data_IF_853617359232
#
_entry.id   IF_853617359232
#
_cell.length_a   1.000
_cell.length_b   1.000
_cell.length_c   1.000
_cell.angle_alpha   90.00
_cell.angle_beta   90.00
_cell.angle_gamma   90.00
#
_symmetry.space_group_name_H-M   'P 1'
#
loop_
_entity.id
_entity.type
_entity.pdbx_description
1 polymer ?
#
# COMPACT_ATOMS: atom_id res chain seq x y z
N UNK A 1 -18.05 -26.27 5.40
CA UNK A 1 -17.25 -25.41 6.65
C UNK A 1 -16.33 -23.82 6.57
N UNK A 2 -16.77 -23.03 7.91
CA UNK A 2 -16.63 -21.32 7.12
C UNK A 2 -15.22 -21.67 7.45
N UNK A 3 -13.98 -22.76 7.70
CA UNK A 3 -12.60 -21.81 7.67
C UNK A 3 -12.61 -22.40 6.07
N UNK A 4 -12.96 -22.70 5.18
CA UNK A 4 -13.01 -23.19 4.13
C UNK A 4 -13.14 -21.71 3.40
N UNK A 5 -13.90 -20.75 4.03
CA UNK A 5 -13.85 -19.80 2.80
C UNK A 5 -13.00 -18.75 3.07
N UNK A 6 -12.65 -18.18 1.61
CA UNK A 6 -11.23 -18.10 1.56
C UNK A 6 -11.50 -16.50 1.94
N UNK A 7 -10.43 -15.60 2.42
CA UNK A 7 -10.21 -14.49 2.97
C UNK A 7 -9.91 -13.33 2.15
N UNK A 8 -10.70 -12.74 1.85
CA UNK A 8 -10.05 -11.57 0.95
C UNK A 8 -9.85 -10.47 1.60
N UNK A 9 -8.40 -10.29 0.51
CA UNK A 9 -7.29 -9.36 1.20
C UNK A 9 -7.45 -7.73 0.91
N UNK A 10 -7.81 -7.18 1.85
CA UNK A 10 -8.30 -6.15 1.45
C UNK A 10 -6.83 -5.24 1.16
N UNK A 11 -7.17 -3.69 0.21
CA UNK A 11 -6.00 -3.60 -0.43
C UNK A 11 -6.12 -2.00 -0.01
N UNK A 12 -5.63 -1.25 0.24
CA UNK A 12 -5.92 0.53 0.43
C UNK A 12 -4.81 0.88 -0.84
N UNK A 13 -4.68 1.15 -1.89
CA UNK A 13 -3.62 1.90 -2.67
C UNK A 13 -4.10 3.29 -3.39
N UNK A 14 -3.21 4.04 -2.17
CA UNK A 14 -2.81 5.58 -2.53
C UNK A 14 -1.79 6.19 -3.52
N UNK A 15 -2.61 6.34 -4.84
CA UNK A 15 -1.94 6.97 -5.93
C UNK A 15 -2.44 7.33 -7.11
N UNK A 16 -2.44 8.82 -7.18
CA UNK A 16 -3.19 9.74 -7.86
C UNK A 16 -3.17 9.28 -9.29
N UNK A 17 -2.67 7.96 -9.90
CA UNK A 17 -2.95 7.69 -11.21
C UNK A 17 -3.65 6.93 -11.51
N UNK A 18 -4.94 7.37 -11.97
CA UNK A 18 -6.33 6.56 -11.81
C UNK A 18 -5.76 5.23 -13.15
N UNK A 19 -5.09 5.61 -14.23
CA UNK A 19 -4.80 4.80 -15.24
C UNK A 19 -4.00 3.20 -14.53
N UNK A 20 -2.63 3.88 -13.77
CA UNK A 20 -1.76 2.79 -12.79
C UNK A 20 -2.93 1.89 -11.58
N UNK A 21 -3.22 2.58 -11.27
CA UNK A 21 -4.27 2.32 -10.00
C UNK A 21 -5.42 0.57 -10.59
N UNK A 22 -5.93 1.12 -12.29
CA UNK A 22 -6.31 0.52 -12.77
C UNK A 22 -5.83 -0.84 -13.35
N UNK A 23 -4.42 -0.70 -13.72
CA UNK A 23 -3.44 -1.41 -13.96
C UNK A 23 -3.26 -2.51 -12.77
N UNK A 24 -2.80 -2.14 -11.88
CA UNK A 24 -2.54 -2.79 -10.66
C UNK A 24 -3.63 -3.63 -10.11
N UNK A 25 -4.98 -3.24 -10.36
CA UNK A 25 -6.19 -3.88 -10.04
C UNK A 25 -6.28 -5.14 -11.09
N UNK A 26 -6.05 -5.07 -12.34
CA UNK A 26 -6.17 -6.31 -13.30
C UNK A 26 -5.19 -7.22 -12.64
N UNK A 27 -3.67 -7.08 -12.27
CA UNK A 27 -3.07 -8.23 -11.78
C UNK A 27 -3.11 -8.31 -10.54
N UNK A 28 -4.53 -8.21 -9.56
CA UNK A 28 -5.02 -8.46 -8.19
C UNK A 28 -6.34 -9.60 -8.61
N UNK A 29 -6.27 -11.21 -8.80
CA UNK A 29 -7.85 -11.39 -9.06
C UNK A 29 -8.69 -11.09 -7.78
N UNK A 30 -9.59 -10.98 -7.96
CA UNK A 30 -10.86 -9.86 -8.07
C UNK A 30 -11.46 -11.07 -6.74
N UNK A 31 -11.26 -12.25 -6.66
CA UNK A 31 -11.70 -13.83 -5.52
C UNK A 31 -10.53 -13.63 -4.49
N UNK A 32 -9.46 -12.93 -4.75
CA UNK A 32 -8.75 -12.89 -3.42
C UNK A 32 -8.37 -11.79 -3.13
N UNK A 33 -8.51 -10.76 -3.79
CA UNK A 33 -8.12 -9.64 -3.28
C UNK A 33 -9.25 -8.35 -3.77
N UNK A 34 -9.65 -7.25 -2.59
CA UNK A 34 -10.30 -6.12 -3.08
C UNK A 34 -9.52 -4.63 -2.66
N UNK A 35 -9.24 -4.43 -3.73
CA UNK A 35 -8.44 -2.94 -4.44
C UNK A 35 -9.17 -1.98 -3.77
N UNK A 36 -9.22 -0.76 -3.18
CA UNK A 36 -10.17 0.00 -2.77
C UNK A 36 -9.12 1.56 -3.06
N UNK A 37 -9.09 2.56 -3.99
CA UNK A 37 -8.24 3.76 -4.48
C UNK A 37 -8.66 4.63 -3.24
N UNK A 38 -7.47 5.25 -3.46
CA UNK A 38 -7.54 6.91 -2.98
C UNK A 38 -6.55 7.64 -3.56
N UNK A 39 -6.97 8.20 -4.30
CA UNK A 39 -6.14 9.59 -5.43
C UNK A 39 -5.64 10.67 -4.47
N UNK A 40 -5.85 10.45 -3.27
CA UNK A 40 -4.85 11.79 -2.66
C UNK A 40 -4.74 10.89 -1.21
N UNK A 41 -3.82 11.54 -0.22
CA UNK A 41 -3.42 11.41 0.75
C UNK A 41 -4.34 11.87 2.05
N UNK A 42 -5.22 12.83 1.93
CA UNK A 42 -6.26 12.89 2.84
C UNK A 42 -7.44 12.21 2.50
N UNK A 43 -7.47 11.30 1.30
CA UNK A 43 -8.51 10.33 0.99
C UNK A 43 -8.35 9.26 1.22
N UNK A 44 -7.02 8.71 1.26
CA UNK A 44 -6.27 7.70 2.26
C UNK A 44 -6.76 7.88 4.08
N UNK A 45 -6.51 8.65 4.39
CA UNK A 45 -6.65 9.37 5.93
C UNK A 45 -8.03 8.60 5.98
N UNK A 46 -8.82 9.37 5.16
CA UNK A 46 -10.28 9.02 5.56
C UNK A 46 -10.29 8.00 5.25
N UNK A 47 -10.04 7.29 4.50
CA UNK A 47 -10.83 5.70 4.54
C UNK A 47 -10.23 4.73 5.58
N UNK A 48 -8.89 5.12 6.00
CA UNK A 48 -8.02 4.54 7.02
C UNK A 48 -8.70 4.71 8.30
N UNK A 49 -9.51 5.36 8.69
CA UNK A 49 -10.01 5.90 9.44
C UNK A 49 -11.70 5.33 9.77
N UNK A 50 -11.92 4.61 8.38
CA UNK A 50 -13.50 3.90 8.52
C UNK A 50 -13.54 2.80 8.10
N UNK A 51 -12.45 2.40 7.51
CA UNK A 51 -12.03 1.24 7.48
C UNK A 51 -10.96 0.43 7.98
N UNK A 52 -11.15 -1.54 7.79
CA UNK A 52 -10.10 -2.30 7.88
C UNK A 52 -9.16 -2.64 6.73
N UNK A 53 -7.84 -2.10 6.83
CA UNK A 53 -7.11 -2.99 5.38
C UNK A 53 -6.16 -3.73 5.84
N UNK A 54 -5.79 -5.09 4.76
CA UNK A 54 -5.03 -5.70 5.51
C UNK A 54 -3.33 -4.90 5.07
N UNK A 55 -3.06 -4.51 4.06
CA UNK A 55 -2.19 -3.83 3.47
C UNK A 55 -2.40 -2.12 2.89
N UNK A 56 -1.33 -1.56 3.49
CA UNK A 56 -1.66 -0.35 2.44
C UNK A 56 -0.64 -0.26 1.38
N UNK A 57 -0.51 0.10 0.49
CA UNK A 57 0.52 0.47 -1.01
C UNK A 57 0.05 1.52 -0.55
N UNK A 58 1.37 2.76 -1.34
CA UNK A 58 1.14 3.73 -0.91
C UNK A 58 2.32 4.65 -1.82
N UNK A 59 2.30 5.53 -2.93
CA UNK A 59 2.85 6.16 -3.76
C UNK A 59 3.84 7.50 -2.91
N UNK A 60 4.98 7.66 -3.35
CA UNK A 60 5.60 9.02 -3.04
C UNK A 60 4.87 10.29 -3.35
N UNK A 61 5.12 9.92 -4.75
CA UNK A 61 4.19 11.25 -5.49
C UNK A 61 2.42 11.08 -5.24
N UNK A 62 2.39 12.58 -4.48
CA UNK A 62 0.80 12.65 -4.61
C UNK A 62 0.20 14.18 -4.31
N UNK A 63 -0.66 14.13 -4.94
CA UNK A 63 -0.78 15.67 -5.15
C UNK A 63 -1.22 16.64 -3.84
N UNK A 64 -1.54 16.61 -2.78
CA UNK A 64 -1.78 17.01 -1.32
C UNK A 64 -0.54 16.82 -0.62
N UNK A 65 0.19 16.34 -0.62
CA UNK A 65 1.36 15.71 0.17
C UNK A 65 2.07 14.59 -0.64
N UNK A 66 3.79 14.59 -0.23
CA UNK A 66 4.73 13.18 -0.79
C UNK A 66 4.17 11.90 0.67
N UNK A 67 4.40 11.25 0.10
CA UNK A 67 4.37 9.57 1.11
C UNK A 67 4.79 9.61 2.41
N UNK A 68 5.79 10.17 2.31
CA UNK A 68 6.48 10.37 3.71
C UNK A 68 5.52 11.02 4.77
N UNK A 69 5.25 12.39 4.34
CA UNK A 69 4.26 12.97 5.27
C UNK A 69 3.30 12.29 5.35
N UNK A 70 2.77 11.85 4.68
CA UNK A 70 1.77 10.45 4.90
C UNK A 70 2.20 9.52 5.78
N UNK A 71 3.37 8.91 5.79
CA UNK A 71 3.51 7.71 6.53
C UNK A 71 3.70 8.75 8.13
N UNK A 72 4.12 9.84 8.19
CA UNK A 72 4.12 10.58 9.61
C UNK A 72 2.39 11.21 9.81
N UNK A 73 1.39 10.61 8.87
CA UNK A 73 0.26 10.85 9.74
C UNK A 73 -0.02 9.88 9.94
N UNK A 74 0.25 8.86 9.48
CA UNK A 74 -0.63 7.27 9.99
C UNK A 74 0.19 6.74 10.52
N UNK A 75 1.55 6.97 11.14
CA UNK A 75 2.28 6.50 12.35
C UNK A 75 1.62 6.49 13.72
N UNK A 76 0.88 7.44 13.96
CA UNK A 76 0.25 7.95 15.56
C UNK A 76 -0.82 7.08 15.56
N UNK A 77 -2.07 6.64 14.22
CA UNK A 77 -2.76 6.01 14.76
C UNK A 77 -2.76 4.50 14.68
N UNK A 78 -1.46 4.13 15.07
CA UNK A 78 -0.75 2.51 15.30
C UNK A 78 -1.69 1.58 15.02
N UNK A 79 -2.31 1.41 13.62
CA UNK A 79 -2.66 0.69 13.03
C UNK A 79 -2.39 -0.79 12.41
N UNK A 80 -1.74 -1.48 12.89
CA UNK A 80 -0.66 -2.60 12.88
C UNK A 80 -1.26 -3.34 11.55
N UNK A 81 -0.71 -2.58 10.26
CA UNK A 81 -1.17 -3.14 8.92
C UNK A 81 0.58 -2.59 8.28
N UNK A 82 0.52 -3.65 7.80
CA UNK A 82 1.75 -3.69 6.91
C UNK A 82 1.67 -2.41 5.78
N UNK A 83 2.46 -1.45 5.40
CA UNK A 83 2.70 -0.33 3.92
C UNK A 83 3.60 -0.57 3.15
N UNK A 84 3.44 -0.39 1.97
CA UNK A 84 4.29 -0.78 1.22
C UNK A 84 4.56 0.65 0.51
N UNK A 85 5.69 0.81 0.13
CA UNK A 85 5.81 2.38 0.10
C UNK A 85 6.21 2.41 -1.53
N UNK A 86 5.95 3.01 -2.43
CA UNK A 86 6.24 3.14 -3.84
C UNK A 86 6.84 4.33 -4.63
N UNK A 87 7.85 4.14 -5.13
CA UNK A 87 8.31 5.29 -5.48
C UNK A 87 9.01 4.97 -6.91
N UNK A 88 9.07 5.82 -7.71
CA UNK A 88 9.55 6.21 -9.23
C UNK A 88 10.94 6.35 -9.05
N UNK A 89 11.54 6.64 -7.80
CA UNK A 89 12.72 6.49 -7.66
C UNK A 89 13.57 5.54 -7.10
N UNK A 90 14.57 5.10 -7.62
CA UNK A 90 15.89 4.26 -6.78
C UNK A 90 16.63 5.18 -5.46
N UNK A 91 16.18 5.24 -4.86
CA UNK A 91 16.98 6.71 -3.98
C UNK A 91 16.82 5.65 -2.70
N UNK A 92 18.22 5.61 -1.98
CA UNK A 92 18.16 4.63 -1.00
C UNK A 92 18.35 5.85 0.45
N UNK A 93 18.20 6.87 0.15
CA UNK A 93 17.79 8.30 1.48
C UNK A 93 16.23 7.83 1.67
N UNK A 94 15.67 7.75 0.43
CA UNK A 94 14.27 8.05 0.38
C UNK A 94 13.76 6.67 0.98
N UNK A 95 14.41 5.56 0.28
CA UNK A 95 13.88 3.98 0.58
C UNK A 95 14.28 4.17 2.47
N UNK A 96 15.06 4.25 3.05
CA UNK A 96 15.33 4.66 4.53
C UNK A 96 14.78 5.25 5.48
N UNK A 97 14.52 6.44 4.74
CA UNK A 97 13.27 7.50 5.58
C UNK A 97 11.78 6.58 5.27
N UNK A 98 11.63 5.88 4.41
CA UNK A 98 10.23 5.44 4.30
C UNK A 98 10.04 4.16 5.37
N UNK A 99 10.65 3.92 5.66
CA UNK A 99 11.09 2.68 6.48
C UNK A 99 10.93 2.67 7.87
N UNK A 100 11.94 4.00 8.41
CA UNK A 100 11.85 4.44 9.44
C UNK A 100 10.77 5.17 10.00
N UNK A 101 9.72 5.72 8.69
CA UNK A 101 8.40 5.87 9.37
C UNK A 101 7.43 4.94 9.46
N UNK A 102 7.82 3.23 8.94
CA UNK A 102 6.96 2.54 9.19
C UNK A 102 6.42 1.56 8.18
N UNK A 103 7.23 1.93 6.64
CA UNK A 103 7.20 1.38 5.90
C UNK A 103 8.01 -0.18 6.24
N UNK A 104 6.79 -1.51 5.26
CA UNK A 104 7.55 -2.03 6.14
C UNK A 104 8.58 -2.79 4.18
N UNK A 105 7.95 -2.48 3.30
CA UNK A 105 9.06 -2.18 2.00
C UNK A 105 9.28 -1.04 0.69
N UNK A 106 10.12 -0.94 0.36
CA UNK A 106 9.91 -0.03 -0.58
C UNK A 106 10.20 -0.47 -1.64
N UNK A 107 9.01 -0.29 -3.26
CA UNK A 107 8.98 -0.68 -4.48
C UNK A 107 9.50 0.54 -5.52
N UNK A 108 10.35 0.13 -6.48
CA UNK A 108 10.85 0.84 -7.33
C UNK A 108 9.82 0.83 -8.18
N UNK A 109 8.95 2.01 -9.07
CA UNK A 109 8.19 1.70 -9.71
C UNK A 109 8.78 1.27 -11.30
N UNK A 110 9.44 0.17 -11.43
CA UNK A 110 9.79 -0.43 -12.84
C UNK A 110 9.06 -0.52 -14.29
N UNK A 111 9.47 -0.50 -15.05
CA UNK A 111 8.52 -1.03 -16.30
C UNK A 111 7.08 -2.17 -15.59
N UNK A 112 7.45 -2.80 -15.03
CA UNK A 112 6.66 -4.00 -14.57
C UNK A 112 6.22 -4.30 -13.31
N UNK A 113 6.21 -2.93 -12.31
CA UNK A 113 6.20 -3.53 -10.94
C UNK A 113 5.22 -3.86 -10.48
N UNK A 114 3.92 -3.53 -11.10
CA UNK A 114 2.17 -3.83 -11.68
C UNK A 114 2.07 -5.66 -11.42
N UNK A 115 3.17 -6.27 -12.04
CA UNK A 115 3.17 -7.55 -12.06
C UNK A 115 3.72 -8.63 -10.93
N UNK A 116 5.05 -7.63 -9.95
CA UNK A 116 5.21 -8.68 -8.96
C UNK A 116 4.42 -8.09 -8.15
N UNK A 117 3.79 -7.34 -7.93
CA UNK A 117 2.53 -6.62 -6.46
C UNK A 117 2.08 -7.79 -5.84
N UNK A 118 1.10 -8.38 -6.75
CA UNK A 118 1.15 -9.57 -6.12
C UNK A 118 1.38 -10.31 -4.72
N UNK A 119 2.70 -10.68 -5.58
CA UNK A 119 3.67 -11.42 -4.82
C UNK A 119 3.96 -10.35 -3.55
N UNK A 120 4.45 -9.28 -3.59
CA UNK A 120 5.05 -8.71 -2.44
C UNK A 120 4.17 -8.36 -1.69
N UNK A 121 3.05 -8.08 -1.98
CA UNK A 121 1.32 -7.81 -1.64
C UNK A 121 1.32 -9.16 -0.30
N UNK A 122 1.44 -10.56 -1.01
CA UNK A 122 1.40 -11.39 0.09
C UNK A 122 2.30 -11.68 0.71
N UNK A 123 3.26 -11.42 0.37
CA UNK A 123 5.05 -11.38 1.08
C UNK A 123 5.27 -10.54 2.25
N UNK A 124 4.39 -9.30 1.92
CA UNK A 124 4.45 -7.91 3.32
C UNK A 124 3.55 -8.75 4.39
N UNK A 125 1.90 -9.04 4.48
CA UNK A 125 1.65 -9.71 5.11
C UNK A 125 1.93 -10.63 5.90
N UNK A 126 2.51 -11.87 5.30
CA UNK A 126 3.17 -12.39 5.88
C UNK A 126 4.30 -12.90 6.98
N UNK A 127 5.28 -11.42 6.38
CA UNK A 127 6.52 -11.44 6.86
C UNK A 127 6.60 -10.70 7.70
N UNK A 128 5.71 -9.02 7.78
CA UNK A 128 6.38 -7.88 8.11
C UNK A 128 5.84 -7.75 9.28
N UNK A 129 6.49 -7.39 10.27
CA UNK A 129 6.88 -7.52 12.25
C UNK A 129 5.91 -6.16 12.53
N UNK A 130 4.48 -6.78 12.47
CA UNK A 130 3.79 -5.65 12.71
C UNK A 130 3.03 -5.54 14.19
N UNK A 131 3.61 -4.40 15.01
CA UNK A 131 2.77 -4.25 16.21
C UNK A 131 2.70 -3.16 16.98
#
# INVERSE_FOLDING_TARGET
MADDEKKVVRVLMVDDNKEHVNLCAEYLPKDEFHLDPAYTAMEALAKIKESAYDIIVLDYALPDMNGIDLLKKIKPLKLNVPMIFVSAYDDPDLSFEAMREGACDYVVKTFQYYESLKERILENIETCPVS
#
